data_IF_454276372432
#
_entry.id   IF_454276372432
#
_cell.length_a   1.000
_cell.length_b   1.000
_cell.length_c   1.000
_cell.angle_alpha   90.00
_cell.angle_beta   90.00
_cell.angle_gamma   90.00
#
_symmetry.space_group_name_H-M   'P 1'
#
loop_
_entity.id
_entity.type
_entity.pdbx_description
1 polymer ?
#
# COMPACT_ATOMS: atom_id res chain seq x y z
N UNK A 1 13.94 -17.75 35.31
CA UNK A 1 12.71 -17.18 35.13
C UNK A 1 13.44 -16.80 33.63
N UNK A 2 11.75 -16.87 32.45
CA UNK A 2 11.33 -16.48 30.81
C UNK A 2 12.09 -17.82 29.67
N UNK A 3 11.52 -18.76 29.86
CA UNK A 3 11.54 -19.55 28.56
C UNK A 3 10.25 -19.65 28.25
N UNK A 4 9.41 -18.66 28.37
CA UNK A 4 7.81 -18.48 27.80
C UNK A 4 7.46 -17.66 26.14
N UNK A 5 8.71 -17.23 26.00
CA UNK A 5 8.40 -16.04 25.05
C UNK A 5 8.01 -17.04 23.44
N UNK A 6 8.98 -18.42 22.89
CA UNK A 6 8.78 -18.79 21.62
C UNK A 6 7.52 -19.50 21.47
N UNK A 7 6.40 -19.89 22.29
CA UNK A 7 5.19 -20.78 21.69
C UNK A 7 3.88 -19.90 21.45
N UNK A 8 4.48 -18.57 21.87
CA UNK A 8 3.58 -17.26 21.81
C UNK A 8 3.40 -16.62 20.62
N UNK A 9 4.63 -16.75 19.94
CA UNK A 9 4.61 -16.90 18.26
C UNK A 9 4.49 -17.50 17.70
N UNK A 10 4.62 -19.00 18.02
CA UNK A 10 4.14 -20.32 17.41
C UNK A 10 2.46 -20.25 17.16
N UNK A 11 1.67 -19.89 17.92
CA UNK A 11 0.42 -19.96 18.71
C UNK A 11 -0.20 -18.39 17.89
N UNK A 12 0.21 -17.51 18.13
CA UNK A 12 -0.26 -16.31 16.53
C UNK A 12 0.08 -16.69 15.14
N UNK A 13 0.73 -17.86 14.72
CA UNK A 13 1.09 -18.55 13.27
C UNK A 13 -0.45 -19.39 13.17
N UNK A 14 -1.27 -19.35 14.40
CA UNK A 14 -2.39 -20.47 14.14
C UNK A 14 -3.98 -19.84 14.00
N UNK A 15 -3.53 -18.55 14.26
CA UNK A 15 -4.99 -17.89 13.58
C UNK A 15 -4.99 -17.04 12.17
N UNK A 16 -6.04 -17.38 11.48
CA UNK A 16 -6.78 -17.06 10.58
C UNK A 16 -6.51 -18.03 9.01
N UNK A 17 -7.05 -19.27 9.29
CA UNK A 17 -7.67 -20.14 7.82
C UNK A 17 -9.26 -18.82 7.46
N UNK A 18 -9.19 -17.27 7.68
CA UNK A 18 -9.68 -16.73 7.41
C UNK A 18 -10.23 -16.37 6.18
N UNK A 19 -11.51 -16.58 5.22
CA UNK A 19 -12.11 -16.45 3.90
C UNK A 19 -10.85 -14.62 3.47
N UNK A 20 -9.63 -15.33 2.46
CA UNK A 20 -9.29 -14.08 2.38
C UNK A 20 -10.05 -13.11 1.06
N UNK A 21 -10.48 -12.11 1.75
CA UNK A 21 -11.60 -10.91 0.78
C UNK A 21 -10.25 -10.81 0.21
N UNK A 22 -10.77 -11.39 -1.36
CA UNK A 22 -10.04 -11.09 -2.50
C UNK A 22 -10.62 -9.13 -2.91
N UNK A 23 -9.93 -8.57 -3.29
CA UNK A 23 -10.21 -7.27 -3.56
C UNK A 23 -9.45 -6.43 -4.63
N UNK A 24 -10.15 -5.73 -5.81
CA UNK A 24 -9.25 -5.44 -6.74
C UNK A 24 -9.78 -3.84 -6.91
N UNK A 25 -8.40 -2.76 -6.82
CA UNK A 25 -8.86 -1.58 -7.30
C UNK A 25 -8.26 -0.94 -8.61
N UNK A 26 -9.20 0.14 -9.07
CA UNK A 26 -8.44 0.54 -10.34
C UNK A 26 -8.52 2.23 -9.53
N UNK A 27 -7.54 2.78 -9.64
CA UNK A 27 -7.42 4.41 -9.65
C UNK A 27 -6.91 5.09 -10.61
N UNK A 28 -7.57 6.58 -11.22
CA UNK A 28 -6.91 7.44 -12.14
C UNK A 28 -6.72 8.75 -11.46
N UNK A 29 -5.70 9.12 -11.68
CA UNK A 29 -5.02 10.21 -11.20
C UNK A 29 -4.95 11.39 -12.48
N UNK A 30 -4.37 12.79 -12.37
CA UNK A 30 -3.81 13.58 -13.32
C UNK A 30 -3.13 13.34 -14.29
N UNK A 31 -2.02 11.98 -13.91
CA UNK A 31 -0.84 11.45 -14.58
C UNK A 31 -0.82 10.66 -14.62
N UNK A 32 -1.68 9.50 -14.01
CA UNK A 32 -1.39 8.45 -13.53
C UNK A 32 -2.42 7.71 -13.19
N UNK A 33 -2.13 6.08 -13.89
CA UNK A 33 -3.57 4.92 -13.72
C UNK A 33 -2.78 3.90 -13.12
N UNK A 34 -3.42 3.43 -11.75
CA UNK A 34 -2.76 2.73 -10.48
C UNK A 34 -4.07 1.21 -10.50
N UNK A 35 -3.65 0.16 -10.83
CA UNK A 35 -4.81 -1.12 -11.03
C UNK A 35 -3.95 -1.73 -9.82
N UNK A 36 -4.71 -2.53 -8.83
CA UNK A 36 -4.28 -3.08 -7.68
C UNK A 36 -5.29 -4.32 -7.55
N UNK A 37 -4.96 -5.04 -6.46
CA UNK A 37 -4.92 -6.47 -6.29
C UNK A 37 -4.63 -6.68 -4.44
N UNK A 38 -5.66 -7.54 -3.77
CA UNK A 38 -5.40 -7.32 -2.78
C UNK A 38 -6.38 -8.36 -1.88
N UNK A 39 -5.44 -9.45 -1.04
CA UNK A 39 -6.20 -10.74 -0.73
C UNK A 39 -5.65 -10.18 1.00
N UNK A 40 -6.91 -10.25 1.25
CA UNK A 40 -6.60 -10.16 3.07
C UNK A 40 -6.62 -8.59 3.27
N UNK A 41 -6.53 -7.77 2.66
CA UNK A 41 -6.18 -6.10 3.04
C UNK A 41 -7.42 -5.35 3.77
N UNK A 42 -8.42 -5.80 3.76
CA UNK A 42 -9.43 -5.67 4.30
C UNK A 42 -10.39 -6.39 5.78
N UNK A 43 -9.26 -7.30 5.48
CA UNK A 43 -9.96 -8.21 6.93
C UNK A 43 -8.40 -8.47 8.05
N UNK A 44 -8.56 -8.66 9.41
CA UNK A 44 -7.77 -8.85 10.64
C UNK A 44 -6.85 -10.23 10.23
N UNK A 45 -5.51 -10.26 10.11
CA UNK A 45 -4.92 -11.21 10.25
C UNK A 45 -3.66 -10.84 8.67
N UNK A 46 -2.94 -11.46 8.49
CA UNK A 46 -1.98 -11.84 7.13
C UNK A 46 -2.84 -10.82 5.88
N UNK A 47 -1.96 -9.95 5.10
CA UNK A 47 -2.91 -8.95 3.94
C UNK A 47 -1.41 -9.38 3.10
N UNK A 48 -2.11 -9.51 1.85
CA UNK A 48 -1.15 -9.65 0.60
C UNK A 48 -1.83 -8.59 -0.41
N UNK A 49 -0.73 -7.81 -0.92
CA UNK A 49 -1.34 -6.30 -2.31
C UNK A 49 -0.48 -6.75 -3.20
N UNK A 50 -0.90 -6.29 -4.34
CA UNK A 50 -0.15 -6.31 -5.83
C UNK A 50 -0.68 -5.26 -6.21
N UNK A 51 -0.27 -4.39 -6.87
CA UNK A 51 -0.50 -3.08 -7.59
C UNK A 51 0.68 -3.04 -8.59
N UNK A 52 0.05 -2.12 -9.97
CA UNK A 52 0.58 -1.96 -11.05
C UNK A 52 0.42 -0.85 -11.28
N UNK A 53 1.08 0.61 -11.33
CA UNK A 53 0.96 1.89 -11.63
C UNK A 53 1.32 2.24 -13.44
N UNK A 54 0.59 2.39 -13.98
CA UNK A 54 1.17 3.28 -15.27
C UNK A 54 1.13 5.28 -15.70
N UNK A 55 2.21 5.57 -15.23
CA UNK A 55 2.48 6.54 -15.99
C UNK A 55 2.91 7.15 -17.20
N UNK A 56 2.34 8.11 -18.16
CA UNK A 56 3.01 8.45 -19.53
C UNK A 56 4.05 8.95 -19.40
N UNK A 57 4.71 9.93 -18.36
CA UNK A 57 5.96 10.40 -18.39
C UNK A 57 7.00 9.97 -17.52
N UNK A 58 6.69 9.03 -16.26
CA UNK A 58 7.82 8.71 -15.71
C UNK A 58 7.88 6.72 -15.57
N UNK A 59 6.50 6.17 -16.63
CA UNK A 59 7.13 4.62 -16.44
C UNK A 59 6.44 3.94 -15.75
N UNK A 60 6.68 2.73 -15.77
CA UNK A 60 5.78 1.24 -15.00
C UNK A 60 6.37 1.07 -13.64
N UNK A 61 5.83 1.11 -12.95
CA UNK A 61 5.58 0.48 -11.61
C UNK A 61 4.92 -0.49 -11.12
N UNK A 62 5.71 -1.45 -10.95
CA UNK A 62 4.74 -2.72 -10.68
C UNK A 62 4.88 -2.54 -8.51
N UNK A 63 4.01 -3.27 -7.67
CA UNK A 63 4.74 -3.09 -6.73
C UNK A 63 4.25 -4.55 -6.30
N UNK A 64 4.70 -4.96 -5.01
CA UNK A 64 3.94 -5.58 -4.19
C UNK A 64 4.11 -6.34 -2.65
N UNK A 65 3.13 -6.04 -1.79
CA UNK A 65 3.00 -5.51 -0.79
C UNK A 65 2.91 -6.75 0.64
N UNK A 66 3.09 -6.59 1.55
CA UNK A 66 3.43 -7.93 2.66
C UNK A 66 2.59 -6.91 4.07
N UNK A 67 1.39 -7.56 4.13
CA UNK A 67 1.24 -6.43 6.03
C UNK A 67 0.49 -7.60 6.76
N UNK A 68 0.56 -6.93 7.97
CA UNK A 68 -0.39 -7.53 9.09
C UNK A 68 -1.54 -6.54 9.96
N UNK A 69 -2.60 -6.71 9.68
CA UNK A 69 -4.21 -5.75 9.76
C UNK A 69 -4.37 -6.42 11.11
N UNK A 70 -4.20 -4.94 12.23
CA UNK A 70 -4.28 -5.48 13.42
C UNK A 70 -5.96 -4.65 14.16
N UNK A 71 -6.84 -5.44 14.18
CA UNK A 71 -8.01 -4.47 14.83
C UNK A 71 -8.16 -3.94 16.02
N UNK A 72 -8.26 -2.58 16.22
CA UNK A 72 -8.11 -2.04 17.12
C UNK A 72 -9.83 -1.07 17.64
N UNK A 73 -10.69 -2.27 17.29
CA UNK A 73 -11.52 -1.72 17.28
C UNK A 73 -12.63 -1.19 16.05
N UNK A 74 -12.68 0.18 16.12
CA UNK A 74 -13.40 0.88 14.97
C UNK A 74 -11.61 0.98 13.72
N UNK A 75 -10.86 0.95 14.29
CA UNK A 75 -9.97 1.47 13.34
C UNK A 75 -8.93 -0.23 13.10
N UNK A 76 -8.16 0.04 11.99
CA UNK A 76 -7.59 -0.94 11.41
C UNK A 76 -6.20 -1.09 11.81
N UNK A 77 -4.89 -1.14 12.23
CA UNK A 77 -3.74 -0.79 12.26
C UNK A 77 -3.12 -1.91 11.19
N UNK A 78 -2.67 -1.22 9.88
CA UNK A 78 -1.97 -2.31 8.69
C UNK A 78 -0.32 -1.90 9.46
N UNK A 79 0.69 -2.91 9.89
CA UNK A 79 2.25 -2.78 9.63
C UNK A 79 2.77 -3.46 8.22
N UNK A 80 3.30 -3.35 7.74
CA UNK A 80 4.00 -4.22 6.81
C UNK A 80 5.13 -3.53 6.09
N UNK A 81 5.50 -4.22 4.83
CA UNK A 81 6.69 -3.90 3.70
C UNK A 81 6.08 -4.02 2.34
N UNK A 82 6.85 -3.19 1.25
CA UNK A 82 6.07 -3.49 0.37
C UNK A 82 7.79 -3.31 -0.58
N UNK A 83 7.75 -3.98 -1.79
CA UNK A 83 8.59 -4.05 -2.91
C UNK A 83 7.86 -3.61 -4.12
N UNK A 84 8.99 -2.55 -4.41
CA UNK A 84 8.55 -1.79 -5.65
C UNK A 84 9.75 -1.61 -6.44
N UNK A 85 9.22 -2.11 -7.71
CA UNK A 85 9.68 -2.49 -8.98
C UNK A 85 9.94 -1.26 -10.02
N UNK A 86 10.46 -0.44 -10.20
CA UNK A 86 10.11 0.47 -11.10
C UNK A 86 10.76 0.36 -12.11
N UNK A 87 10.63 0.99 -13.81
CA UNK A 87 11.19 0.65 -15.22
C UNK A 87 10.74 2.01 -15.35
N UNK A 88 11.94 3.08 -15.36
CA UNK A 88 11.61 4.45 -15.92
C UNK A 88 11.81 4.10 -17.27
N UNK A 89 11.50 5.18 -18.06
CA UNK A 89 11.99 5.61 -19.55
C UNK A 89 13.17 6.24 -20.08
N UNK A 90 13.42 7.10 -18.45
CA UNK A 90 14.56 7.45 -18.73
C UNK A 90 15.29 7.22 -17.59
N UNK A 91 16.24 6.41 -17.20
CA UNK A 91 16.69 5.35 -16.08
C UNK A 91 17.34 4.31 -16.05
N UNK A 92 18.25 3.99 -15.04
CA UNK A 92 18.49 2.31 -14.69
C UNK A 92 17.37 2.00 -14.12
N UNK A 93 16.99 0.80 -13.97
CA UNK A 93 15.80 0.04 -13.89
C UNK A 93 16.39 -0.10 -12.56
N UNK A 94 15.20 0.31 -11.21
CA UNK A 94 15.19 0.50 -9.66
C UNK A 94 14.44 -0.72 -8.78
N UNK A 95 15.51 -1.25 -7.75
CA UNK A 95 14.40 -1.74 -6.77
C UNK A 95 13.87 -1.10 -5.56
N UNK A 96 13.31 -0.56 -4.77
CA UNK A 96 13.30 -0.38 -3.39
C UNK A 96 11.93 -1.09 -2.68
N UNK A 97 12.68 -1.30 -1.72
CA UNK A 97 11.72 -2.34 -0.38
C UNK A 97 11.34 -1.30 0.29
N UNK A 98 10.17 -0.43 0.75
CA UNK A 98 9.59 0.44 1.77
C UNK A 98 8.98 -0.39 2.69
N UNK A 99 9.08 -0.02 3.70
CA UNK A 99 9.09 -0.56 5.27
C UNK A 99 7.47 0.91 5.23
N UNK A 100 6.71 0.09 6.00
CA UNK A 100 5.75 1.17 6.53
C UNK A 100 4.14 0.43 7.28
N UNK A 101 3.32 1.50 7.21
CA UNK A 101 1.89 0.90 7.78
C UNK A 101 0.82 2.16 7.66
N UNK A 102 -0.18 1.58 7.88
CA UNK A 102 -1.74 2.10 7.21
C UNK A 102 -2.64 2.36 8.66
N UNK A 103 -3.13 2.98 9.08
CA UNK A 103 -4.48 3.37 9.99
C UNK A 103 -5.81 3.46 9.12
N UNK A 104 -7.00 2.60 9.20
CA UNK A 104 -8.23 2.92 8.15
C UNK A 104 -8.87 2.99 9.42
N UNK A 105 -10.10 4.20 9.23
CA UNK A 105 -10.74 4.27 10.21
C UNK A 105 -12.58 3.78 9.86
N UNK A 106 -12.98 2.68 10.18
CA UNK A 106 -14.88 2.11 9.81
C UNK A 106 -15.40 3.37 10.64
N UNK A 107 -16.24 4.20 9.60
CA UNK A 107 -17.07 4.73 10.45
C UNK A 107 -18.60 4.17 9.50
N UNK A 108 -18.89 3.60 10.67
CA UNK A 108 -20.57 2.68 10.12
C UNK A 108 -19.91 1.61 9.06
N UNK A 109 -20.89 1.49 8.66
CA UNK A 109 -20.76 -0.10 7.19
C UNK A 109 -20.51 0.96 5.90
N UNK A 110 -20.54 2.02 5.47
CA UNK A 110 -20.59 2.56 3.88
C UNK A 110 -18.82 3.54 4.48
N UNK A 111 -18.60 3.70 5.26
CA UNK A 111 -17.93 5.34 5.29
C UNK A 111 -16.23 4.65 5.90
N UNK A 112 -15.06 4.51 5.08
CA UNK A 112 -13.98 3.92 5.94
C UNK A 112 -12.86 5.24 5.25
N UNK A 113 -12.42 6.18 6.34
CA UNK A 113 -10.94 6.98 6.14
C UNK A 113 -9.77 5.86 6.41
N UNK A 114 -9.04 5.96 5.73
CA UNK A 114 -7.49 5.40 5.06
C UNK A 114 -6.25 6.26 5.15
N UNK A 115 -5.26 6.04 5.81
CA UNK A 115 -4.49 6.69 5.47
C UNK A 115 -3.04 5.68 6.11
N UNK A 116 -2.45 5.30 4.74
CA UNK A 116 -0.85 4.81 4.73
C UNK A 116 0.11 5.44 4.40
N UNK A 117 1.71 4.89 5.20
CA UNK A 117 2.35 5.82 5.02
C UNK A 117 3.99 4.67 4.97
N UNK A 118 4.65 4.71 3.96
CA UNK A 118 5.61 3.69 3.44
C UNK A 118 6.61 4.35 3.15
N UNK A 119 7.59 4.16 4.20
CA UNK A 119 9.33 4.42 3.46
C UNK A 119 10.51 3.66 3.62
N UNK A 120 11.01 4.09 2.49
CA UNK A 120 12.55 3.40 2.46
C UNK A 120 13.80 3.59 2.25
N UNK A 121 14.43 3.19 3.54
CA UNK A 121 16.00 3.66 3.71
C UNK A 121 16.58 3.53 2.57
N UNK A 122 17.78 3.78 2.54
CA UNK A 122 19.13 3.83 1.22
C UNK A 122 19.11 2.39 1.24
N UNK A 123 19.29 1.48 2.32
CA UNK A 123 20.04 0.38 2.42
C UNK A 123 18.85 -0.83 2.11
N UNK A 124 18.13 -0.64 1.98
CA UNK A 124 16.86 -1.19 1.20
C UNK A 124 16.28 -1.06 -0.51
N UNK A 125 17.04 0.30 -0.91
CA UNK A 125 16.70 0.53 -2.15
C UNK A 125 18.07 0.48 -2.87
N UNK A 126 17.84 -0.24 -4.32
CA UNK A 126 19.52 -0.06 -4.95
C UNK A 126 18.81 1.16 -6.42
N UNK A 127 19.29 2.27 -6.18
CA UNK A 127 19.07 2.41 -7.53
C UNK A 127 18.45 4.47 -7.18
N UNK A 128 18.26 4.54 -5.99
CA UNK A 128 17.21 5.76 -5.30
C UNK A 128 17.74 5.47 -3.99
N UNK A 129 18.17 6.83 -3.78
CA UNK A 129 18.31 7.14 -2.54
C UNK A 129 17.36 7.29 -1.37
N UNK A 130 15.83 7.45 -0.99
CA UNK A 130 15.06 7.34 -0.39
C UNK A 130 13.75 7.26 -1.27
N UNK A 131 12.85 6.25 -0.75
CA UNK A 131 11.44 6.54 -1.19
C UNK A 131 10.73 6.57 -0.26
N UNK A 132 9.40 7.44 -0.22
CA UNK A 132 8.57 8.08 0.63
C UNK A 132 7.12 8.22 -0.03
N UNK A 133 6.23 7.18 0.24
CA UNK A 133 5.00 7.25 -0.12
C UNK A 133 3.83 7.41 1.14
N UNK A 134 3.48 8.54 1.19
CA UNK A 134 2.34 9.07 2.09
C UNK A 134 1.09 8.73 1.02
N UNK A 135 -0.57 8.15 1.59
CA UNK A 135 -1.63 8.09 0.97
C UNK A 135 -2.64 8.26 2.27
N UNK A 136 -3.55 9.56 1.85
CA UNK A 136 -4.61 9.79 2.77
C UNK A 136 -6.17 9.75 2.03
N UNK A 137 -6.85 9.40 2.24
CA UNK A 137 -8.43 9.04 1.23
C UNK A 137 -9.45 8.32 1.99
N UNK A 138 -10.40 8.63 1.48
CA UNK A 138 -11.66 8.10 1.89
C UNK A 138 -12.16 7.45 0.76
N UNK A 139 -13.06 5.98 1.84
CA UNK A 139 -13.64 5.24 0.27
C UNK A 139 -14.87 5.29 1.40
N UNK A 140 -16.01 5.02 0.33
CA UNK A 140 -17.52 4.73 0.83
C UNK A 140 -17.74 3.56 -0.19
N UNK A 141 -18.64 2.51 0.15
CA UNK A 141 -19.21 1.29 -0.21
C UNK A 141 -20.31 1.99 -0.47
N UNK A 142 -20.66 2.18 -2.21
CA UNK A 142 -21.83 1.94 -2.60
C UNK A 142 -23.02 0.96 -2.17
N UNK A 143 -22.26 -0.37 -2.59
CA UNK A 143 -23.43 -2.10 -2.43
C UNK A 143 -21.86 -2.90 -2.53
N UNK A 144 -21.95 -3.51 -1.81
CA UNK A 144 -20.75 -4.38 -1.87
C UNK A 144 -21.39 -5.63 -3.19
N UNK A 145 -19.91 -5.61 -3.96
CA UNK A 145 -18.58 -5.65 -3.41
C UNK A 145 -18.11 -4.13 -4.09
N UNK A 146 -18.54 -3.26 -4.71
CA UNK A 146 -18.23 -2.20 -5.01
C UNK A 146 -18.40 -0.90 -4.69
N UNK A 147 -17.01 -0.38 -4.16
CA UNK A 147 -16.73 0.98 -2.93
C UNK A 147 -16.10 2.11 -3.92
N UNK A 148 -16.27 3.19 -4.10
CA UNK A 148 -15.66 4.15 -4.65
C UNK A 148 -14.34 4.81 -3.54
N UNK A 149 -13.89 5.53 -3.84
CA UNK A 149 -12.28 6.37 -3.02
C UNK A 149 -12.02 7.43 -4.18
N UNK A 150 -11.70 8.16 -2.95
CA UNK A 150 -11.38 9.16 -3.51
C UNK A 150 -10.19 9.87 -2.10
N UNK A 151 -9.04 10.16 -2.66
CA UNK A 151 -7.69 10.66 -1.89
C UNK A 151 -6.29 11.58 -2.89
N UNK A 152 -5.63 11.78 -1.97
CA UNK A 152 -4.40 12.17 -2.22
C UNK A 152 -3.23 11.24 -2.18
N UNK A 153 -2.37 11.42 -3.22
CA UNK A 153 -1.36 10.22 -3.47
C UNK A 153 0.15 11.21 -3.09
N UNK A 154 0.62 11.00 -2.17
CA UNK A 154 2.34 12.07 -2.53
C UNK A 154 3.18 10.53 -2.80
N UNK A 155 4.09 10.19 -3.21
CA UNK A 155 5.54 9.89 -3.76
C UNK A 155 6.34 10.40 -4.23
N UNK A 156 7.19 10.54 -3.61
CA UNK A 156 8.81 10.54 -3.63
C UNK A 156 9.61 9.92 -4.11
N UNK A 157 9.98 9.97 -5.29
CA UNK A 157 11.52 9.60 -5.40
C UNK A 157 13.07 10.94 -5.33
N UNK A 158 13.58 10.30 -4.28
CA UNK A 158 14.80 11.16 -4.15
C UNK A 158 16.20 10.34 -4.76
N UNK A 159 16.33 11.03 -5.94
CA UNK A 159 17.79 10.42 -6.94
C UNK A 159 19.29 10.51 -6.07
N UNK A 160 20.23 9.58 -6.21
CA UNK A 160 21.43 9.88 -6.30
C UNK A 160 22.35 10.46 -6.30
N UNK A 161 23.64 10.92 -6.19
CA UNK A 161 24.59 12.45 -7.20
C UNK A 161 23.80 13.10 -8.07
N UNK A 162 22.92 14.34 -7.40
CA UNK A 162 22.45 15.58 -8.41
C UNK A 162 21.64 15.30 -9.14
N UNK A 163 21.00 14.57 -9.42
CA UNK A 163 20.24 14.43 -9.98
C UNK A 163 18.76 14.90 -9.62
N UNK A 164 17.11 15.21 -10.19
CA UNK A 164 16.57 16.14 -9.75
C UNK A 164 15.45 15.55 -9.16
N UNK A 165 15.09 15.78 -7.90
CA UNK A 165 13.83 15.71 -7.24
C UNK A 165 12.81 15.25 -7.99
N UNK A 166 12.14 14.09 -8.23
CA UNK A 166 11.24 13.54 -9.33
C UNK A 166 9.79 13.17 -8.26
N UNK A 167 9.05 13.82 -8.16
CA UNK A 167 7.82 13.39 -7.62
C UNK A 167 7.23 12.67 -8.54
N UNK A 168 6.97 11.17 -8.41
CA UNK A 168 6.06 10.24 -9.39
C UNK A 168 4.64 10.48 -9.23
N UNK A 169 4.08 10.55 -8.38
CA UNK A 169 2.67 10.95 -8.21
C UNK A 169 2.56 11.72 -6.84
N UNK A 170 2.03 12.88 -7.28
CA UNK A 170 1.78 14.45 -6.22
C UNK A 170 0.31 14.93 -7.06
N UNK A 171 -0.67 14.52 -6.34
CA UNK A 171 -2.05 15.07 -6.74
C UNK A 171 -2.88 14.24 -6.34
N UNK A 172 -4.40 14.41 -6.24
CA UNK A 172 -5.85 13.98 -5.96
C UNK A 172 -5.56 12.63 -6.80
N UNK A 173 -6.87 11.89 -6.07
CA UNK A 173 -6.83 10.92 -7.37
C UNK A 173 -8.41 10.33 -6.69
N UNK A 174 -9.17 9.59 -7.96
CA UNK A 174 -10.27 9.10 -8.07
C UNK A 174 -10.04 7.53 -8.34
N UNK A 175 -10.88 6.32 -7.67
CA UNK A 175 -10.56 5.45 -7.54
C UNK A 175 -11.73 4.60 -7.52
N UNK A 176 -12.12 3.02 -7.90
CA UNK A 176 -13.00 2.17 -7.81
C UNK A 176 -12.39 0.72 -6.83
N UNK A 177 -13.14 0.15 -5.89
CA UNK A 177 -12.42 -1.17 -5.33
C UNK A 177 -13.74 -1.62 -5.54
N UNK A 178 -13.34 -3.01 -5.73
CA UNK A 178 -14.20 -4.10 -5.23
C UNK A 178 -13.49 -5.36 -4.32
N UNK A 179 -14.15 -5.35 -3.06
CA UNK A 179 -14.11 -6.38 -2.36
C UNK A 179 -15.13 -7.54 -2.40
N UNK A 180 -14.74 -8.85 -2.64
CA UNK A 180 -15.24 -10.20 -2.29
C UNK A 180 -15.06 -10.74 -1.04
#
# INVERSE_FOLDING_TARGET
>A
MKKLALPVLAGMLLVSASANAMSISGQAGKEYTNIGVGFGTESTGLALSGNWTHNDDDGDVAGVGLGLNLPLGPLMATVGGKGVYTNPNDGDEGYAAAVGGGLQWQIGDSFRLFGEYYYSPDSLSSGIKSYEEANAGARYTIMRPVSIEAGYRYLNLSGKDGNRDNAVADGPYVGVNASF
#
